data_IF_933533216843
#
_entry.id   IF_933533216843
#
_cell.length_a   1.000
_cell.length_b   1.000
_cell.length_c   1.000
_cell.angle_alpha   90.00
_cell.angle_beta   90.00
_cell.angle_gamma   90.00
#
_symmetry.space_group_name_H-M   'P 1'
#
loop_
_entity.id
_entity.type
_entity.pdbx_description
1 polymer ?
#
# COMPACT_ATOMS: atom_id res chain seq x y z
N UNK A 1 40.04 30.30 43.40
CA UNK A 1 38.43 29.89 43.10
C UNK A 1 38.00 29.45 41.68
N UNK A 2 39.25 28.87 40.67
CA UNK A 2 39.00 28.50 39.46
C UNK A 2 38.71 26.64 39.72
N UNK A 3 39.11 26.16 41.01
CA UNK A 3 38.97 24.61 41.11
C UNK A 3 38.25 23.96 40.74
N UNK A 4 36.88 24.67 41.28
CA UNK A 4 35.63 24.09 41.23
C UNK A 4 34.50 24.31 40.25
N UNK A 5 35.54 25.01 39.12
CA UNK A 5 34.02 25.06 37.42
C UNK A 5 34.41 24.26 36.82
N UNK A 6 35.74 23.48 36.73
CA UNK A 6 35.55 22.62 35.88
C UNK A 6 35.73 21.34 36.36
N UNK A 7 34.90 20.67 37.46
CA UNK A 7 34.66 19.55 37.60
C UNK A 7 32.86 19.86 37.62
N UNK A 8 32.16 21.02 37.86
CA UNK A 8 30.90 20.95 37.76
C UNK A 8 30.56 21.18 36.23
N UNK A 9 31.07 21.61 35.26
CA UNK A 9 31.05 21.77 33.36
C UNK A 9 31.38 20.29 33.25
N UNK A 10 32.39 19.35 33.74
CA UNK A 10 32.42 18.24 33.56
C UNK A 10 30.79 17.53 33.91
N UNK A 11 30.44 17.40 35.16
CA UNK A 11 28.94 17.17 35.80
C UNK A 11 28.08 17.23 35.42
N UNK A 12 28.11 18.72 34.80
CA UNK A 12 26.37 18.79 34.07
C UNK A 12 26.34 18.20 32.42
N UNK A 13 27.59 18.44 31.90
CA UNK A 13 27.81 17.57 30.46
C UNK A 13 27.50 16.23 30.28
N UNK A 14 28.12 15.02 31.65
CA UNK A 14 28.37 13.97 31.84
C UNK A 14 26.80 13.81 31.98
N UNK A 15 25.95 14.79 33.15
CA UNK A 15 24.11 14.53 33.29
C UNK A 15 23.41 14.31 31.76
N UNK A 16 23.63 15.72 30.27
CA UNK A 16 23.02 15.34 29.48
C UNK A 16 23.47 14.44 28.92
N UNK A 17 24.24 13.38 28.88
CA UNK A 17 24.56 12.15 27.85
C UNK A 17 24.00 11.14 28.22
N UNK A 18 23.02 11.42 29.73
CA UNK A 18 22.65 10.22 30.17
C UNK A 18 20.97 10.34 30.02
N UNK A 19 20.34 10.92 29.32
CA UNK A 19 19.37 11.21 28.99
C UNK A 19 18.43 10.49 27.73
N UNK A 20 19.66 9.86 27.09
CA UNK A 20 19.06 9.44 25.65
C UNK A 20 18.42 7.66 25.93
N UNK A 21 17.33 7.67 26.69
CA UNK A 21 16.32 6.59 26.34
C UNK A 21 15.81 6.65 25.32
N UNK A 22 16.07 5.87 23.64
CA UNK A 22 15.48 5.94 22.64
C UNK A 22 14.12 4.89 23.53
N UNK A 23 12.74 5.67 23.46
CA UNK A 23 11.78 4.35 23.14
C UNK A 23 11.51 3.27 22.06
N UNK A 24 11.76 2.07 22.19
CA UNK A 24 12.32 1.13 20.59
C UNK A 24 10.59 0.13 20.92
N UNK A 25 9.90 0.71 21.83
CA UNK A 25 8.30 -0.24 22.20
C UNK A 25 7.95 0.85 20.61
N UNK A 26 7.90 1.43 20.13
CA UNK A 26 7.48 2.08 19.17
C UNK A 26 7.84 1.96 17.36
N UNK A 27 9.21 0.21 17.61
CA UNK A 27 9.59 0.30 16.33
C UNK A 27 8.71 -1.12 16.11
N UNK A 28 8.57 -1.82 17.24
CA UNK A 28 7.90 -3.51 17.26
C UNK A 28 6.55 -3.05 16.41
N UNK A 29 6.00 -4.36 15.76
CA UNK A 29 4.96 -4.82 15.39
C UNK A 29 4.18 -5.62 16.43
N UNK A 30 2.81 -5.67 16.43
CA UNK A 30 2.06 -6.33 17.49
C UNK A 30 2.50 -6.26 18.96
N UNK A 31 3.28 -5.18 19.40
CA UNK A 31 3.30 -5.06 20.64
C UNK A 31 2.76 -5.68 21.97
N UNK A 32 1.23 -5.43 21.71
CA UNK A 32 0.27 -6.36 22.62
C UNK A 32 -1.08 -7.25 22.12
N UNK A 33 -0.11 -7.97 21.43
CA UNK A 33 -0.98 -9.10 20.42
C UNK A 33 -0.77 -9.72 21.21
N UNK A 34 -1.80 -10.73 22.16
CA UNK A 34 -1.41 -11.75 23.16
C UNK A 34 -1.45 -13.19 21.68
N UNK A 35 -1.18 -14.20 22.13
CA UNK A 35 -1.08 -15.25 21.54
C UNK A 35 -3.06 -15.82 21.59
N UNK A 36 -2.91 -15.74 20.38
CA UNK A 36 -4.97 -15.55 20.45
C UNK A 36 -4.79 -16.20 19.18
N UNK A 37 -6.08 -17.18 18.57
CA UNK A 37 -6.43 -17.21 17.21
C UNK A 37 -7.63 -16.32 16.63
N UNK A 38 -7.44 -15.79 15.67
CA UNK A 38 -8.35 -14.51 15.18
C UNK A 38 -8.96 -15.24 14.16
N UNK A 39 -10.31 -15.10 13.61
CA UNK A 39 -10.95 -15.54 12.60
C UNK A 39 -10.66 -15.54 11.45
N UNK A 40 -10.56 -15.84 10.48
CA UNK A 40 -10.26 -15.77 9.11
C UNK A 40 -11.62 -14.68 9.23
N UNK A 41 -11.11 -13.47 8.42
CA UNK A 41 -11.86 -12.29 8.16
C UNK A 41 -12.21 -12.65 6.67
N UNK A 42 -13.84 -12.74 6.53
CA UNK A 42 -13.71 -13.55 5.05
C UNK A 42 -13.48 -12.36 3.98
N UNK A 43 -12.61 -12.90 3.04
CA UNK A 43 -12.03 -11.72 2.13
C UNK A 43 -13.46 -10.93 1.85
N UNK A 44 -13.05 -9.73 1.50
CA UNK A 44 -13.79 -8.79 1.34
C UNK A 44 -15.05 -9.30 0.41
N UNK A 45 -16.66 -9.02 0.25
CA UNK A 45 -17.57 -9.17 -1.10
C UNK A 45 -16.40 -8.77 -2.15
N UNK A 46 -16.31 -9.20 -3.26
CA UNK A 46 -15.84 -9.04 -4.33
C UNK A 46 -16.14 -7.71 -4.50
N UNK A 47 -15.39 -6.65 -4.88
CA UNK A 47 -15.14 -5.04 -4.92
C UNK A 47 -16.40 -4.88 -6.39
N UNK A 48 -17.16 -4.38 -6.36
CA UNK A 48 -17.97 -4.41 -7.72
C UNK A 48 -16.81 -3.80 -8.82
N UNK A 49 -17.20 -3.63 -9.84
CA UNK A 49 -16.50 -3.63 -10.97
C UNK A 49 -16.52 -1.75 -11.27
N UNK A 50 -15.20 -1.32 -11.55
CA UNK A 50 -15.24 0.38 -11.77
C UNK A 50 -15.35 0.63 -12.94
N UNK A 51 -16.05 1.64 -13.63
CA UNK A 51 -14.98 1.88 -14.71
C UNK A 51 -13.80 2.24 -14.79
N UNK A 52 -13.14 2.17 -15.71
CA UNK A 52 -11.63 2.02 -15.83
C UNK A 52 -11.09 0.69 -15.79
N UNK A 53 -11.40 -0.17 -14.95
CA UNK A 53 -10.76 -1.34 -14.77
C UNK A 53 -10.53 -1.78 -15.91
N UNK A 54 -9.90 -3.13 -15.96
CA UNK A 54 -9.38 -4.03 -17.14
C UNK A 54 -9.79 -5.04 -16.51
N UNK A 55 -10.38 -5.89 -17.52
CA UNK A 55 -10.90 -7.37 -17.35
C UNK A 55 -10.34 -8.24 -18.11
N UNK A 56 -9.77 -9.44 -18.00
CA UNK A 56 -9.43 -10.34 -18.65
C UNK A 56 -10.75 -11.42 -19.31
N UNK A 57 -11.33 -11.62 -19.57
CA UNK A 57 -12.63 -12.23 -19.75
C UNK A 57 -12.65 -13.42 -21.27
N UNK A 58 -12.63 -14.28 -20.54
CA UNK A 58 -12.48 -15.85 -20.94
C UNK A 58 -13.72 -16.78 -21.09
N UNK A 59 -14.33 -16.81 -22.84
CA UNK A 59 -15.41 -17.81 -22.63
C UNK A 59 -14.71 -19.35 -23.54
N UNK A 60 -15.11 -19.85 -22.71
CA UNK A 60 -14.74 -21.71 -23.36
C UNK A 60 -16.27 -22.24 -23.29
N UNK A 61 -16.29 -23.43 -23.85
CA UNK A 61 -17.26 -24.49 -24.08
C UNK A 61 -16.88 -25.81 -24.36
N UNK A 62 -17.74 -26.82 -24.39
CA UNK A 62 -17.10 -28.53 -24.69
C UNK A 62 -16.59 -28.19 -26.47
N UNK A 63 -17.45 -27.37 -27.07
CA UNK A 63 -16.76 -27.19 -28.49
C UNK A 63 -15.74 -25.99 -28.59
N UNK A 64 -14.48 -26.02 -28.81
CA UNK A 64 -13.09 -25.24 -28.92
C UNK A 64 -13.37 -24.66 -29.41
N UNK A 65 -14.19 -25.00 -30.68
CA UNK A 65 -13.73 -24.33 -31.93
C UNK A 65 -15.27 -22.99 -31.99
N UNK A 66 -16.40 -22.86 -31.65
CA UNK A 66 -17.50 -22.33 -31.16
C UNK A 66 -17.01 -21.45 -30.49
N UNK A 67 -16.26 -21.67 -29.34
CA UNK A 67 -15.78 -20.65 -28.47
C UNK A 67 -14.61 -19.65 -28.83
N UNK A 68 -13.93 -19.87 -30.16
CA UNK A 68 -12.91 -19.33 -30.53
C UNK A 68 -13.66 -18.02 -30.95
N UNK A 69 -14.45 -17.55 -31.51
CA UNK A 69 -15.02 -16.07 -31.81
C UNK A 69 -15.15 -15.36 -31.03
N UNK A 70 -15.47 -15.86 -29.66
CA UNK A 70 -15.88 -14.95 -28.76
C UNK A 70 -14.58 -14.43 -27.96
N UNK A 71 -13.65 -15.33 -27.71
CA UNK A 71 -11.73 -15.00 -27.08
C UNK A 71 -11.23 -13.84 -28.27
N UNK A 72 -11.52 -13.89 -29.69
CA UNK A 72 -10.78 -12.59 -30.22
C UNK A 72 -10.18 -11.31 -29.52
N UNK A 73 -9.15 -11.28 -29.34
CA UNK A 73 -8.41 -10.41 -28.80
C UNK A 73 -9.35 -8.78 -29.23
N UNK A 74 -9.44 -8.98 -28.12
CA UNK A 74 -9.54 -7.04 -27.58
C UNK A 74 -8.55 -6.45 -27.61
N UNK A 75 -8.83 -4.94 -28.41
CA UNK A 75 -7.78 -4.20 -28.88
C UNK A 75 -6.82 -3.58 -27.83
N UNK A 76 -7.04 -4.06 -26.45
CA UNK A 76 -6.57 -3.43 -25.31
C UNK A 76 -5.22 -4.04 -24.77
N UNK A 77 -4.29 -3.62 -25.16
CA UNK A 77 -3.16 -4.64 -24.41
C UNK A 77 -2.64 -3.29 -23.51
N UNK A 78 -3.09 -4.20 -22.10
CA UNK A 78 -2.45 -4.18 -21.08
C UNK A 78 -0.74 -3.98 -20.64
N UNK A 79 -0.34 -3.14 -21.07
CA UNK A 79 1.62 -2.96 -20.72
C UNK A 79 1.90 -2.89 -19.32
N UNK A 80 1.54 -4.00 -18.50
CA UNK A 80 2.08 -3.96 -17.25
C UNK A 80 3.46 -3.92 -17.08
N UNK A 81 4.35 -2.73 -17.27
CA UNK A 81 5.68 -2.80 -17.13
C UNK A 81 5.75 -2.96 -15.47
N UNK A 82 6.68 -4.11 -15.45
CA UNK A 82 7.07 -4.69 -14.57
C UNK A 82 8.50 -4.41 -13.99
N UNK A 83 8.82 -4.00 -12.83
CA UNK A 83 10.17 -3.68 -12.17
C UNK A 83 11.55 -4.08 -13.04
N UNK A 84 11.37 -5.42 -13.85
CA UNK A 84 12.36 -6.20 -14.61
C UNK A 84 11.83 -6.38 -15.70
N UNK A 85 11.37 -5.58 -16.37
CA UNK A 85 11.52 -5.32 -18.03
C UNK A 85 10.90 -6.34 -19.07
N UNK A 86 10.08 -7.18 -18.33
CA UNK A 86 9.23 -8.01 -18.97
C UNK A 86 7.76 -7.85 -18.93
N UNK A 87 7.34 -6.98 -20.31
CA UNK A 87 6.28 -7.26 -20.41
C UNK A 87 5.17 -8.13 -20.63
N UNK A 88 4.46 -8.89 -20.08
CA UNK A 88 3.59 -9.31 -20.40
C UNK A 88 2.20 -8.78 -21.05
N UNK A 89 2.48 -8.93 -22.40
CA UNK A 89 1.15 -8.23 -23.02
C UNK A 89 -0.30 -9.09 -22.69
N UNK A 90 -1.19 -8.90 -21.93
CA UNK A 90 -2.45 -9.92 -21.86
C UNK A 90 -3.21 -9.18 -22.28
N UNK A 91 -3.96 -9.59 -23.38
CA UNK A 91 -5.31 -8.71 -23.91
C UNK A 91 -6.23 -8.87 -22.95
N UNK A 92 -7.09 -7.84 -22.68
CA UNK A 92 -8.19 -7.27 -21.68
C UNK A 92 -9.09 -6.74 -22.13
N UNK A 93 -10.46 -6.47 -21.50
CA UNK A 93 -11.37 -5.65 -22.39
C UNK A 93 -11.49 -4.89 -21.24
N UNK A 94 -11.55 -3.12 -21.56
CA UNK A 94 -11.49 -2.24 -20.55
C UNK A 94 -13.40 -1.65 -20.26
N UNK A 95 -13.63 -1.53 -18.77
CA UNK A 95 -14.90 -0.77 -18.59
C UNK A 95 -14.81 0.59 -19.16
N UNK A 96 -15.90 0.82 -19.97
CA UNK A 96 -15.92 1.93 -20.47
C UNK A 96 -16.12 3.14 -19.36
N UNK A 97 -16.22 4.06 -19.60
CA UNK A 97 -17.04 5.14 -18.95
C UNK A 97 -18.67 5.41 -18.83
N UNK A 98 -19.37 4.77 -18.85
CA UNK A 98 -20.39 4.27 -18.93
C UNK A 98 -20.86 2.78 -18.54
N UNK A 99 -19.72 2.65 -17.84
CA UNK A 99 -19.64 1.52 -16.85
C UNK A 99 -20.22 0.08 -18.10
N UNK A 100 -20.08 -0.12 -19.38
CA UNK A 100 -20.10 -1.24 -20.56
C UNK A 100 -18.40 -1.79 -20.50
N UNK A 101 -18.76 -2.95 -21.04
CA UNK A 101 -17.68 -4.08 -21.74
C UNK A 101 -17.99 -3.85 -22.83
N UNK A 102 -17.54 -3.94 -24.03
CA UNK A 102 -18.00 -4.42 -25.73
C UNK A 102 -17.23 -5.90 -25.65
N UNK A 103 -18.11 -6.77 -25.86
CA UNK A 103 -17.35 -8.33 -25.98
C UNK A 103 -17.63 -8.43 -27.54
N UNK A 104 -16.95 -9.13 -27.76
CA UNK A 104 -17.09 -9.89 -29.33
C UNK A 104 -18.41 -10.37 -29.25
N UNK A 105 -19.50 -10.15 -30.27
CA UNK A 105 -20.53 -11.18 -30.44
C UNK A 105 -21.35 -10.83 -29.85
N UNK A 106 -21.40 -10.24 -28.58
CA UNK A 106 -22.76 -10.08 -27.55
C UNK A 106 -23.04 -8.45 -27.57
N UNK A 107 -21.70 -8.04 -27.94
CA UNK A 107 -22.38 -6.39 -28.18
C UNK A 107 -21.02 -5.32 -26.50
N UNK A 108 -21.99 -4.35 -26.48
CA UNK A 108 -22.10 -3.92 -24.94
C UNK A 108 -22.36 -4.69 -23.55
N UNK A 109 -21.70 -4.59 -22.60
CA UNK A 109 -22.68 -5.58 -21.62
C UNK A 109 -22.41 -4.86 -20.68
N UNK A 110 -23.15 -4.10 -20.10
CA UNK A 110 -23.03 -3.09 -18.35
C UNK A 110 -22.74 -4.34 -17.75
N UNK A 111 -21.26 -4.17 -16.98
CA UNK A 111 -19.85 -4.13 -15.99
C UNK A 111 -19.94 -3.61 -14.68
N UNK A 112 -20.04 -2.14 -14.80
CA UNK A 112 -19.99 -1.71 -13.77
C UNK A 112 -20.85 -1.60 -12.57
N UNK A 113 -20.91 -1.73 -11.40
CA UNK A 113 -21.63 -2.25 -10.43
C UNK A 113 -21.83 -2.99 -9.73
N UNK A 114 -21.36 -4.45 -10.86
CA UNK A 114 -21.80 -5.91 -10.76
C UNK A 114 -20.02 -6.76 -9.91
N UNK A 115 -20.69 -7.46 -9.41
CA UNK A 115 -19.17 -8.08 -8.91
C UNK A 115 -18.71 -9.13 -10.21
N UNK A 116 -17.82 -9.55 -10.08
CA UNK A 116 -16.91 -10.55 -11.19
C UNK A 116 -18.29 -11.66 -11.56
N UNK A 117 -18.75 -12.27 -10.18
CA UNK A 117 -19.75 -13.38 -10.03
C UNK A 117 -21.24 -13.06 -10.71
N UNK A 118 -21.55 -11.73 -10.48
CA UNK A 118 -22.37 -11.20 -11.50
C UNK A 118 -22.70 -10.78 -12.60
N UNK A 119 -21.32 -10.80 -13.07
CA UNK A 119 -21.42 -10.31 -14.51
C UNK A 119 -21.05 -11.69 -15.20
N UNK A 120 -20.10 -12.63 -14.31
CA UNK A 120 -19.75 -14.04 -15.30
C UNK A 120 -21.52 -14.37 -15.62
N UNK A 121 -22.25 -14.86 -14.66
CA UNK A 121 -23.81 -14.94 -14.74
C UNK A 121 -24.78 -13.91 -15.33
N UNK A 122 -24.20 -13.06 -15.76
CA UNK A 122 -25.16 -11.58 -16.94
C UNK A 122 -24.71 -12.46 -18.46
N UNK A 123 -23.40 -12.69 -18.10
CA UNK A 123 -22.68 -13.21 -19.54
C UNK A 123 -23.00 -14.60 -19.89
N UNK A 124 -23.05 -15.26 -19.29
CA UNK A 124 -23.54 -16.81 -19.41
C UNK A 124 -24.90 -16.65 -19.86
N UNK A 125 -25.93 -15.84 -19.19
CA UNK A 125 -27.24 -15.71 -19.37
C UNK A 125 -27.63 -15.31 -20.50
N UNK A 126 -26.99 -14.38 -21.50
CA UNK A 126 -26.66 -13.57 -22.73
C UNK A 126 -26.32 -14.75 -23.64
N UNK A 127 -25.44 -15.40 -23.42
CA UNK A 127 -24.77 -16.80 -24.42
C UNK A 127 -26.06 -17.91 -24.54
N UNK A 128 -26.23 -18.29 -23.35
CA UNK A 128 -27.94 -18.83 -23.56
C UNK A 128 -29.16 -18.60 -24.19
N UNK A 129 -29.58 -17.13 -23.90
CA UNK A 129 -30.26 -16.64 -24.14
C UNK A 129 -30.34 -16.62 -26.15
N UNK A 130 -29.41 -16.35 -26.39
CA UNK A 130 -29.23 -16.05 -28.13
C UNK A 130 -29.05 -17.71 -28.38
N UNK A 131 -28.83 -18.51 -27.57
CA UNK A 131 -28.44 -19.88 -28.01
C UNK A 131 -27.57 -19.58 -28.69
N UNK A 132 -25.94 -18.87 -28.52
CA UNK A 132 -25.19 -18.82 -28.94
C UNK A 132 -23.91 -20.40 -28.93
N UNK A 133 -23.81 -20.38 -27.22
CA UNK A 133 -23.36 -21.73 -27.06
C UNK A 133 -24.17 -22.76 -25.93
N UNK A 134 -24.03 -24.05 -25.74
CA UNK A 134 -24.53 -25.07 -25.45
C UNK A 134 -24.26 -24.41 -23.88
N UNK A 135 -23.10 -24.93 -23.09
CA UNK A 135 -22.55 -25.08 -22.00
C UNK A 135 -21.48 -23.74 -21.73
N UNK A 136 -21.60 -22.66 -21.88
CA UNK A 136 -20.45 -22.02 -21.80
C UNK A 136 -19.89 -21.71 -20.42
N UNK A 137 -18.92 -21.87 -20.24
CA UNK A 137 -17.65 -21.28 -19.16
C UNK A 137 -17.43 -20.24 -19.26
N UNK A 138 -17.66 -18.68 -18.18
CA UNK A 138 -17.20 -17.54 -18.10
C UNK A 138 -16.00 -17.31 -16.85
N UNK A 139 -14.81 -16.94 -17.52
CA UNK A 139 -13.82 -17.05 -16.56
C UNK A 139 -13.32 -15.28 -16.67
N UNK A 140 -13.58 -14.73 -15.71
CA UNK A 140 -13.63 -13.30 -15.47
C UNK A 140 -12.29 -13.06 -14.06
N UNK A 141 -11.34 -12.04 -15.00
CA UNK A 141 -9.75 -11.74 -13.54
C UNK A 141 -10.02 -10.13 -14.00
N UNK A 142 -9.37 -9.51 -13.06
CA UNK A 142 -8.69 -7.70 -13.17
C UNK A 142 -7.68 -8.30 -13.70
N UNK A 143 -7.26 -7.83 -14.80
CA UNK A 143 -5.70 -7.42 -15.05
C UNK A 143 -4.83 -6.37 -14.01
N UNK A 144 -5.73 -5.30 -13.87
CA UNK A 144 -5.24 -3.98 -13.40
C UNK A 144 -5.36 -3.80 -11.65
N UNK A 145 -5.76 -5.17 -11.28
CA UNK A 145 -5.22 -5.17 -9.56
C UNK A 145 -4.20 -4.49 -9.50
N UNK A 146 -3.90 -3.78 -8.58
CA UNK A 146 -3.15 -2.64 -8.14
C UNK A 146 -3.14 -2.42 -7.33
N UNK A 147 -1.67 -2.44 -5.99
CA UNK A 147 -2.07 -1.41 -4.97
C UNK A 147 -0.42 -0.31 -4.74
N UNK A 148 -1.14 1.09 -4.27
CA UNK A 148 0.30 1.45 -3.86
C UNK A 148 0.83 1.55 -2.88
N UNK A 149 2.20 1.46 -2.39
CA UNK A 149 2.33 1.31 -1.29
C UNK A 149 3.57 3.01 -0.96
N UNK A 150 3.07 4.03 -0.27
CA UNK A 150 4.11 5.11 -0.66
C UNK A 150 4.90 5.39 0.97
N UNK A 151 5.35 6.29 1.43
CA UNK A 151 5.68 7.04 2.41
C UNK A 151 7.19 6.21 3.24
N UNK A 152 7.06 5.65 4.24
CA UNK A 152 8.24 5.68 4.73
C UNK A 152 8.42 4.38 4.93
N UNK A 153 8.56 3.42 4.27
CA UNK A 153 9.26 2.01 3.72
C UNK A 153 10.03 2.10 2.60
N UNK A 154 11.27 1.09 2.98
CA UNK A 154 12.15 0.83 2.41
C UNK A 154 12.08 1.22 0.58
N UNK A 155 11.04 0.62 -0.20
CA UNK A 155 10.97 1.03 -1.72
C UNK A 155 9.49 1.46 -1.38
N UNK A 156 9.41 2.78 -1.50
CA UNK A 156 7.51 2.60 -1.93
C UNK A 156 7.90 2.36 -3.59
N UNK A 157 6.31 1.68 -4.15
CA UNK A 157 6.21 0.96 -5.62
C UNK A 157 4.55 0.89 -5.19
N UNK A 158 4.05 0.86 -6.86
CA UNK A 158 3.31 -0.22 -7.15
C UNK A 158 3.02 -1.55 -7.69
N UNK A 159 2.15 -2.15 -6.51
CA UNK A 159 2.38 -3.56 -6.41
C UNK A 159 0.98 -4.18 -7.42
N UNK A 160 1.64 -5.13 -8.39
CA UNK A 160 0.39 -5.48 -9.09
C UNK A 160 0.06 -7.32 -8.53
N UNK A 161 -1.07 -7.07 -8.28
CA UNK A 161 -1.78 -8.14 -7.26
C UNK A 161 -2.60 -9.77 -8.39
N UNK A 162 -1.99 -10.59 -8.70
CA UNK A 162 -2.00 -11.60 -9.77
C UNK A 162 -3.51 -12.21 -8.97
N UNK A 163 -3.67 -12.35 -8.08
CA UNK A 163 -4.38 -13.40 -7.52
C UNK A 163 -5.29 -12.75 -6.54
N UNK A 164 -5.41 -11.23 -7.03
CA UNK A 164 -6.79 -10.42 -6.45
C UNK A 164 -6.76 -10.55 -5.14
N UNK A 165 -6.01 -11.00 -3.79
CA UNK A 165 -5.99 -10.95 -3.13
C UNK A 165 -5.02 -10.47 -1.87
N UNK A 166 -4.42 -9.61 -1.80
CA UNK A 166 -3.30 -9.27 -0.71
C UNK A 166 -3.86 -8.65 0.83
N UNK A 167 -2.73 -9.02 1.52
CA UNK A 167 -3.08 -7.96 3.22
C UNK A 167 -2.31 -6.90 2.82
N UNK A 168 -2.57 -6.33 3.78
CA UNK A 168 -1.69 -4.41 4.02
C UNK A 168 -0.46 -5.24 4.53
N UNK A 169 -0.54 -6.59 5.65
CA UNK A 169 0.96 -6.86 5.70
C UNK A 169 1.57 -7.17 4.55
N UNK A 170 1.12 -7.60 3.92
CA UNK A 170 1.91 -8.59 2.54
C UNK A 170 2.47 -7.02 1.67
N UNK A 171 1.54 -6.42 1.71
CA UNK A 171 1.77 -4.84 0.55
C UNK A 171 3.22 -4.70 0.80
N UNK A 172 3.01 -4.22 2.85
CA UNK A 172 3.97 -3.21 3.48
C UNK A 172 5.25 -4.23 3.29
N UNK A 173 5.22 -5.64 3.27
CA UNK A 173 6.42 -6.43 3.29
C UNK A 173 7.18 -6.47 1.67
N UNK A 174 6.39 -6.30 0.44
CA UNK A 174 6.64 -6.37 -0.64
C UNK A 174 7.13 -4.94 -1.11
N UNK A 175 6.92 -3.86 -0.15
CA UNK A 175 7.32 -2.51 -0.71
C UNK A 175 8.64 -3.01 0.47
N UNK A 176 9.14 -3.45 0.80
CA UNK A 176 10.44 -3.58 2.00
C UNK A 176 10.45 -3.55 3.32
N UNK A 177 9.12 -3.60 3.55
CA UNK A 177 8.70 -3.11 4.96
C UNK A 177 8.72 -1.62 5.65
N UNK A 178 8.33 -1.50 6.79
CA UNK A 178 8.23 0.39 7.31
C UNK A 178 9.95 0.73 7.62
N UNK A 179 10.16 1.88 7.18
CA UNK A 179 11.67 1.86 8.15
C UNK A 179 11.74 2.14 9.08
N UNK A 180 12.48 2.06 10.54
CA UNK A 180 12.97 2.84 11.27
C UNK A 180 12.24 3.75 11.75
N UNK A 181 11.53 5.10 10.67
CA UNK A 181 11.07 6.26 10.97
C UNK A 181 9.36 6.09 10.68
N UNK A 182 9.05 4.72 10.25
CA UNK A 182 7.93 5.18 9.47
C UNK A 182 6.72 4.87 10.94
N UNK A 183 5.67 5.11 10.82
CA UNK A 183 4.68 5.18 12.17
C UNK A 183 3.68 3.76 11.93
N UNK A 184 3.98 3.16 12.58
CA UNK A 184 3.18 1.61 12.89
C UNK A 184 1.78 2.15 13.22
N UNK A 185 1.23 3.12 14.24
CA UNK A 185 0.57 3.21 14.84
C UNK A 185 -0.45 3.59 14.31
N UNK A 186 -0.10 4.60 12.74
CA UNK A 186 -1.08 5.36 12.20
C UNK A 186 -0.75 5.48 10.33
N UNK A 187 -0.88 4.29 9.79
CA UNK A 187 -0.89 4.14 8.51
C UNK A 187 -2.04 4.38 7.76
N UNK A 188 -2.19 5.04 6.93
CA UNK A 188 -3.10 5.91 5.94
C UNK A 188 -3.60 5.02 5.17
N UNK A 189 -4.48 4.73 4.95
CA UNK A 189 -5.29 3.87 3.78
C UNK A 189 -5.81 5.24 2.98
N UNK A 190 -6.01 5.28 2.05
CA UNK A 190 -7.29 6.01 0.85
C UNK A 190 -7.61 5.14 -0.23
N UNK A 191 -8.62 5.10 -0.31
CA UNK A 191 -9.50 4.11 -1.32
C UNK A 191 -10.26 5.03 -1.47
N UNK A 192 -11.06 4.32 -2.82
CA UNK A 192 -12.10 5.08 -3.79
C UNK A 192 -13.21 4.14 -3.68
N UNK A 193 -14.50 4.34 -3.27
CA UNK A 193 -15.54 3.69 -2.95
C UNK A 193 -16.67 4.79 -3.73
N UNK A 194 -17.06 4.13 -4.79
CA UNK A 194 -18.56 5.11 -5.44
C UNK A 194 -18.35 6.81 -5.40
N UNK A 195 -17.18 7.07 -6.34
CA UNK A 195 -16.53 7.78 -6.56
C UNK A 195 -16.61 8.92 -5.57
N UNK A 196 -16.34 8.59 -4.37
CA UNK A 196 -15.93 9.02 -2.83
C UNK A 196 -14.55 8.31 -2.89
N UNK A 197 -13.71 9.31 -2.12
CA UNK A 197 -12.17 9.01 -1.52
C UNK A 197 -12.64 8.78 -0.10
N UNK A 198 -12.17 7.40 0.60
CA UNK A 198 -12.26 7.30 1.55
C UNK A 198 -10.88 7.27 2.51
N UNK A 199 -10.78 7.58 3.83
CA UNK A 199 -9.35 7.65 4.31
C UNK A 199 -9.81 7.26 5.80
N UNK A 200 -8.59 6.07 5.95
CA UNK A 200 -8.63 5.29 7.27
C UNK A 200 -7.38 4.86 7.66
N UNK A 201 -7.37 5.78 9.04
CA UNK A 201 -6.30 5.49 9.67
C UNK A 201 -5.95 4.25 10.78
N UNK A 202 -5.22 3.42 10.58
CA UNK A 202 -4.81 2.05 11.06
C UNK A 202 -3.30 1.60 11.78
N UNK A 203 -4.10 1.23 12.89
CA UNK A 203 -2.50 1.07 13.87
C UNK A 203 -2.94 -0.43 13.61
N UNK A 204 -1.28 -0.54 12.97
CA UNK A 204 -0.38 -1.61 12.94
C UNK A 204 -0.04 -2.50 14.75
N UNK A 205 0.11 -1.81 15.89
CA UNK A 205 0.49 -2.54 16.71
C UNK A 205 -0.58 -2.62 17.43
N UNK A 206 -1.83 -2.67 16.77
CA UNK A 206 -3.45 -3.53 17.56
C UNK A 206 -3.51 -4.83 16.90
N UNK A 207 -4.02 -5.69 18.11
CA UNK A 207 -4.67 -7.14 17.56
C UNK A 207 -6.25 -6.72 16.54
N UNK A 208 -6.64 -5.84 16.86
CA UNK A 208 -7.95 -5.06 16.47
C UNK A 208 -7.91 -4.95 14.77
N UNK A 209 -6.54 -4.73 14.22
CA UNK A 209 -6.16 -4.86 12.84
C UNK A 209 -6.76 -6.57 12.41
N UNK A 210 -6.29 -7.37 12.79
CA UNK A 210 -6.59 -8.95 12.29
C UNK A 210 -8.36 -8.83 11.78
N UNK A 211 -8.97 -8.21 13.10
CA UNK A 211 -10.20 -7.74 12.44
C UNK A 211 -10.85 -6.74 11.66
N UNK A 212 -10.40 -6.32 11.16
CA UNK A 212 -10.36 -5.08 10.43
C UNK A 212 -11.06 -5.27 9.01
N UNK A 213 -12.14 -4.39 8.60
CA UNK A 213 -12.45 -4.71 7.07
C UNK A 213 -11.45 -4.34 6.58
N UNK A 214 -10.55 -3.71 6.75
CA UNK A 214 -9.17 -3.38 6.16
C UNK A 214 -7.47 -4.00 6.01
N UNK A 215 -8.39 -5.00 6.72
CA UNK A 215 -6.99 -6.19 6.88
C UNK A 215 -6.75 -6.59 4.98
N UNK A 216 -7.52 -6.73 4.24
CA UNK A 216 -7.61 -6.86 2.89
C UNK A 216 -7.50 -5.71 2.14
N UNK A 217 -6.38 -5.55 0.80
CA UNK A 217 -6.91 -4.34 -0.11
C UNK A 217 -7.68 -4.23 -1.18
N UNK A 218 -8.50 -3.17 -1.37
CA UNK A 218 -8.70 -3.48 -2.78
C UNK A 218 -8.23 -3.07 -3.95
N UNK A 219 -8.56 -2.92 -5.40
CA UNK A 219 -7.90 -2.68 -6.38
C UNK A 219 -7.60 -0.50 -6.09
N UNK A 220 -6.87 -0.55 -6.59
CA UNK A 220 -6.29 0.90 -6.60
C UNK A 220 -6.12 1.92 -4.73
N UNK A 221 -6.11 1.03 -3.82
CA UNK A 221 -5.57 1.50 -2.50
C UNK A 221 -4.57 1.95 -2.59
N UNK A 222 -4.50 2.85 -2.15
CA UNK A 222 -3.26 3.65 -1.34
C UNK A 222 -2.99 3.77 -0.18
N UNK A 223 -1.71 2.97 0.18
CA UNK A 223 -1.26 2.95 1.73
C UNK A 223 0.20 3.89 2.03
N UNK A 224 -0.14 4.83 2.64
CA UNK A 224 0.78 5.86 3.12
C UNK A 224 1.15 5.81 4.41
N UNK A 225 2.41 5.24 4.30
CA UNK A 225 3.41 5.45 5.81
C UNK A 225 3.96 7.01 6.43
N UNK A 226 3.41 7.59 6.88
CA UNK A 226 3.78 8.63 7.76
C UNK A 226 4.95 8.54 8.38
N UNK A 227 5.93 9.54 8.39
CA UNK A 227 7.04 9.95 9.10
C UNK A 227 6.89 9.98 10.60
N UNK A 228 7.39 9.22 11.29
CA UNK A 228 7.84 10.06 12.46
C UNK A 228 8.36 11.06 12.89
N UNK A 229 8.55 11.63 14.57
CA UNK A 229 8.54 12.89 14.75
C UNK A 229 10.15 13.26 14.11
N UNK A 230 11.26 11.94 14.90
CA UNK A 230 12.23 12.11 14.60
C UNK A 230 13.02 12.73 13.44
N UNK A 231 12.43 11.46 11.94
CA UNK A 231 12.65 12.05 10.59
C UNK A 231 11.99 13.51 10.55
N UNK A 232 11.07 13.87 11.32
CA UNK A 232 10.50 15.61 10.58
C UNK A 232 11.36 16.18 11.34
N UNK A 233 12.21 15.94 12.57
CA UNK A 233 13.45 16.64 13.76
C UNK A 233 14.31 16.86 12.63
N UNK A 234 14.79 15.72 12.14
CA UNK A 234 16.35 15.44 11.21
C UNK A 234 16.27 16.65 9.77
N UNK A 235 14.91 16.62 9.32
CA UNK A 235 14.60 17.59 8.32
C UNK A 235 14.94 18.70 8.68
N UNK A 236 14.57 19.17 10.03
CA UNK A 236 14.87 20.67 10.40
C UNK A 236 16.21 21.24 10.09
N UNK A 237 16.18 23.02 9.84
CA UNK A 237 17.15 22.98 10.22
C UNK A 237 18.07 23.30 11.29
N UNK A 238 17.05 23.05 12.54
CA UNK A 238 17.61 22.87 13.97
C UNK A 238 19.09 21.86 13.90
N UNK A 239 18.75 20.68 13.29
CA UNK A 239 19.91 19.44 13.57
C UNK A 239 21.31 19.67 13.13
N UNK A 240 21.22 21.17 11.96
CA UNK A 240 22.38 21.41 11.13
C UNK A 240 22.95 22.36 12.19
N UNK A 241 22.34 23.40 12.88
CA UNK A 241 22.80 24.16 13.38
C UNK A 241 23.31 23.96 14.61
N UNK A 242 23.21 23.06 15.18
CA UNK A 242 23.42 22.42 17.30
C UNK A 242 25.05 22.16 17.54
N UNK A 243 25.73 21.08 16.19
CA UNK A 243 26.90 21.07 16.09
C UNK A 243 27.53 22.03 15.44
N UNK A 244 27.48 23.57 15.33
CA UNK A 244 27.83 24.54 14.91
C UNK A 244 27.98 25.53 16.51
N UNK A 245 27.06 25.29 17.22
CA UNK A 245 26.76 25.94 17.98
C UNK A 245 27.41 25.68 19.23
N UNK A 246 27.20 24.72 19.63
CA UNK A 246 28.39 23.41 20.44
C UNK A 246 29.95 23.80 20.05
N UNK A 247 30.00 23.77 18.80
CA UNK A 247 32.00 24.19 18.06
C UNK A 247 31.81 25.50 18.54
N UNK A 248 31.39 26.57 18.46
CA UNK A 248 31.13 28.03 18.99
C UNK A 248 31.19 27.97 20.43
N UNK A 249 30.62 27.69 21.41
CA UNK A 249 30.73 27.68 22.60
C UNK A 249 31.82 27.08 23.01
N UNK A 250 32.74 25.72 22.66
CA UNK A 250 34.06 25.18 22.98
C UNK A 250 34.85 25.80 22.70
N UNK A 251 34.74 26.72 21.50
CA UNK A 251 35.50 28.06 21.37
C UNK A 251 35.84 29.06 22.25
N UNK A 252 34.58 29.63 22.92
CA UNK A 252 34.36 30.63 23.48
C UNK A 252 34.73 30.25 25.21
N UNK A 253 34.36 28.87 25.49
CA UNK A 253 35.00 28.20 26.61
C UNK A 253 36.46 28.23 26.86
N UNK A 254 37.30 27.68 25.98
CA UNK A 254 38.99 27.36 25.70
C UNK A 254 39.42 29.15 26.00
N UNK A 255 39.19 29.83 25.06
CA UNK A 255 39.44 31.47 24.96
C UNK A 255 39.17 31.85 26.48
N UNK A 256 37.68 31.79 26.79
CA UNK A 256 37.83 32.40 28.79
C UNK A 256 38.55 31.75 29.15
N UNK A 257 38.79 30.66 29.12
CA UNK A 257 39.57 29.89 30.53
C UNK A 257 40.99 30.47 30.12
N UNK A 258 41.86 30.64 29.18
CA UNK A 258 42.80 31.53 28.76
C UNK A 258 43.31 32.51 29.35
N UNK A 259 42.38 33.36 29.35
CA UNK A 259 42.24 34.91 29.86
C UNK A 259 42.25 35.21 31.18
N UNK A 260 41.23 34.03 31.97
CA UNK A 260 41.41 34.37 33.28
C UNK A 260 42.59 33.45 34.17
N UNK A 261 43.07 32.94 33.15
CA UNK A 261 44.44 32.24 33.49
C UNK A 261 45.73 32.90 33.70
N UNK A 262 45.15 34.68 32.88
CA UNK A 262 46.53 35.38 32.99
C UNK A 262 45.94 36.39 33.78
#
# INVERSE_FOLDING_TARGET
>A
MPKVFLPLIIFVSASIIISSCANSKKIVYFNNVPDATFKDIKAPRQSPIQPNDILSITISSANAEASQPFNLQSNYVSRATTVTGSSNESGGYLVNADGTVDLPILGAVTAAGLTKEELKTKITDIILSKKLLVDPIVDIRYLNYEVTVLGEVARPTVITVPNEKISLLKALGLAGDLTIYGKRDNVLLIREENGEKITRHINLNSSDFFNSSYYYLKPNDVVYVQPNATKSATAGRSSQYLPIIFSALSVVAIVLDRVLRY
#
